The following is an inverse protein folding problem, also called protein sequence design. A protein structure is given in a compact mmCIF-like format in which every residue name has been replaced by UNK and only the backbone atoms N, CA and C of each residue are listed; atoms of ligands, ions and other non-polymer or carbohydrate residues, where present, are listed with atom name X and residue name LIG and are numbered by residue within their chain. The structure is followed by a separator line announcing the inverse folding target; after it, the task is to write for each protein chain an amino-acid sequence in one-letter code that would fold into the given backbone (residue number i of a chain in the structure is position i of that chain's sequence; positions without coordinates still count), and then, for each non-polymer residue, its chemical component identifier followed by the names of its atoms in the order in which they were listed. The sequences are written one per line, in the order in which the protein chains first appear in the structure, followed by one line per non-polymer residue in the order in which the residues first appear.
data_IF_451151985176
#
_entry.id   IF_451151985176
#
_cell.length_a   1.000
_cell.length_b   1.000
_cell.length_c   1.000
_cell.angle_alpha   90.00
_cell.angle_beta   90.00
_cell.angle_gamma   90.00
#
_symmetry.space_group_name_H-M   'P 1'
#
loop_
_entity.id
_entity.type
_entity.pdbx_description
1 polymer ?
#
# COMPACT_ATOMS: atom_id res chain seq x y z
N UNK A 1 0.64 13.81 21.07
CA UNK A 1 0.17 12.84 21.18
C UNK A 1 -0.15 12.36 20.06
N UNK A 2 0.66 11.60 19.48
CA UNK A 2 1.02 11.14 18.00
C UNK A 2 -0.78 10.27 17.56
N UNK A 3 -1.55 10.78 16.73
CA UNK A 3 -2.76 10.26 16.21
C UNK A 3 -2.48 9.09 15.04
N UNK A 4 -1.91 7.46 15.69
CA UNK A 4 -0.97 7.04 14.61
C UNK A 4 -2.25 5.85 13.62
N UNK A 5 -3.84 6.02 14.22
CA UNK A 5 -4.73 5.78 13.23
C UNK A 5 -5.50 6.23 13.40
N UNK A 6 -6.18 7.30 12.29
CA UNK A 6 -7.31 7.95 12.41
C UNK A 6 -8.56 7.39 11.41
N UNK A 7 -9.54 6.62 11.80
CA UNK A 7 -10.50 6.10 11.10
C UNK A 7 -11.45 7.64 9.97
N UNK A 8 -10.41 8.50 9.96
CA UNK A 8 -11.31 9.15 9.32
C UNK A 8 -10.93 9.76 7.55
N UNK A 9 -11.59 9.16 6.86
CA UNK A 9 -11.73 9.26 5.18
C UNK A 9 -11.13 10.87 4.91
N UNK A 10 -10.15 10.75 5.16
CA UNK A 10 -9.12 11.81 4.38
C UNK A 10 -9.32 12.13 3.05
N UNK A 11 -10.06 13.06 2.57
CA UNK A 11 -10.37 13.13 0.88
C UNK A 11 -8.82 13.53 0.19
N UNK A 12 -7.46 13.24 1.00
CA UNK A 12 -6.36 13.62 0.01
C UNK A 12 -5.44 12.51 0.60
N UNK A 13 -6.19 11.56 1.22
CA UNK A 13 -4.67 9.98 1.87
C UNK A 13 -4.70 9.58 0.64
N UNK A 14 -3.03 9.09 0.10
CA UNK A 14 -2.26 8.22 -0.15
C UNK A 14 -2.89 6.83 -0.13
N UNK A 15 -3.35 6.27 -1.33
CA UNK A 15 -4.19 4.80 -0.96
C UNK A 15 -2.82 3.78 -0.94
N UNK A 16 -2.88 2.79 -0.08
CA UNK A 16 -2.15 1.75 0.09
C UNK A 16 -2.62 0.70 0.07
N UNK A 17 -2.30 -0.23 -1.26
CA UNK A 17 -2.93 -1.17 -2.20
C UNK A 17 -2.62 -2.46 -1.94
N UNK A 18 -2.82 -3.39 -0.71
CA UNK A 18 -2.47 -4.73 -0.93
C UNK A 18 -2.96 -5.57 -2.10
N UNK A 19 -1.39 -6.01 -2.69
CA UNK A 19 -1.85 -6.97 -3.60
C UNK A 19 -0.85 -8.82 -3.55
N UNK A 20 -1.45 -9.47 -4.05
CA UNK A 20 -0.60 -10.65 -3.96
C UNK A 20 -0.17 -11.12 -5.59
N UNK A 21 0.17 -12.24 -5.92
CA UNK A 21 0.54 -12.40 -7.39
C UNK A 21 -0.66 -12.32 -8.01
N UNK A 22 -1.80 -13.26 -7.63
CA UNK A 22 -3.18 -13.28 -8.34
C UNK A 22 -3.91 -11.82 -8.42
N UNK A 23 -3.85 -11.21 -7.66
CA UNK A 23 -4.42 -9.96 -7.47
C UNK A 23 -3.40 -8.81 -8.29
N UNK A 24 -2.21 -9.12 -8.59
CA UNK A 24 -1.44 -8.05 -9.77
C UNK A 24 -1.99 -7.85 -10.88
N UNK A 25 -2.06 -8.67 -11.79
CA UNK A 25 -3.54 -8.56 -12.78
C UNK A 25 -4.11 -7.61 -13.19
N UNK A 26 -5.24 -7.08 -12.33
CA UNK A 26 -6.60 -6.85 -12.32
C UNK A 26 -6.29 -5.33 -11.44
N UNK A 27 -4.89 -5.13 -11.00
CA UNK A 27 -4.65 -3.37 -10.64
C UNK A 27 -3.95 -3.18 -11.60
N UNK A 28 -3.35 -4.11 -12.17
CA UNK A 28 -2.44 -3.33 -13.53
C UNK A 28 -3.96 -2.78 -14.52
N UNK A 29 -4.78 -3.27 -14.43
CA UNK A 29 -6.01 -2.46 -16.05
C UNK A 29 -6.57 -1.54 -15.07
N UNK A 30 -6.31 -0.96 -13.50
CA UNK A 30 -7.16 0.37 -12.90
C UNK A 30 -5.77 1.50 -12.70
N UNK A 31 -4.33 1.06 -13.54
CA UNK A 31 -3.30 1.70 -13.36
C UNK A 31 -3.37 2.65 -14.83
N UNK A 32 -3.27 3.93 -14.90
CA UNK A 32 -3.04 4.71 -15.95
C UNK A 32 -1.59 4.40 -16.44
N UNK A 33 -1.48 4.72 -18.16
CA UNK A 33 -0.56 4.58 -18.62
C UNK A 33 1.34 4.19 -18.14
N UNK A 34 1.64 5.75 -17.79
CA UNK A 34 2.63 5.66 -16.81
C UNK A 34 2.91 5.22 -15.31
N UNK A 35 1.47 5.19 -14.92
CA UNK A 35 2.03 3.81 -14.04
C UNK A 35 1.81 2.41 -13.95
N UNK A 36 1.01 2.15 -15.63
CA UNK A 36 1.49 0.75 -15.99
C UNK A 36 2.67 0.18 -16.45
N UNK A 37 3.73 1.44 -16.88
CA UNK A 37 5.07 1.25 -17.58
C UNK A 37 6.15 1.54 -16.21
N UNK A 38 5.78 2.09 -15.69
CA UNK A 38 6.76 2.60 -13.78
C UNK A 38 6.94 0.90 -13.64
N UNK A 39 5.35 0.53 -13.29
CA UNK A 39 5.30 -0.97 -12.48
C UNK A 39 5.96 -2.02 -13.25
N UNK A 40 6.17 -1.89 -14.89
CA UNK A 40 6.84 -2.85 -15.28
C UNK A 40 8.46 -2.08 -15.79
N UNK A 41 9.00 -1.16 -15.45
CA UNK A 41 10.58 -1.20 -15.13
C UNK A 41 10.99 -1.18 -13.40
N UNK A 42 9.64 -1.51 -12.99
CA UNK A 42 10.08 -1.41 -11.21
C UNK A 42 10.15 -3.16 -11.12
N UNK A 43 10.23 -3.79 -12.02
CA UNK A 43 9.83 -5.55 -11.79
C UNK A 43 9.05 -5.98 -10.43
N UNK A 44 8.36 -5.59 -10.34
CA UNK A 44 7.47 -5.95 -9.39
C UNK A 44 6.38 -6.60 -9.68
N UNK A 45 6.48 -7.68 -8.84
CA UNK A 45 5.07 -9.06 -8.78
C UNK A 45 4.85 -9.46 -7.79
N UNK A 46 4.18 -8.00 -6.47
CA UNK A 46 3.51 -8.69 -5.90
C UNK A 46 4.08 -9.77 -4.67
N UNK A 47 5.71 -9.70 -4.48
CA UNK A 47 5.61 -10.86 -3.55
C UNK A 47 5.58 -10.40 -1.69
N UNK A 48 5.26 -10.73 -1.09
CA UNK A 48 5.05 -10.64 0.36
C UNK A 48 6.44 -9.73 0.81
N UNK A 49 6.10 -8.37 1.57
CA UNK A 49 7.19 -7.44 1.84
C UNK A 49 7.33 -6.61 0.91
N UNK A 50 7.08 -7.13 -1.05
CA UNK A 50 7.90 -6.00 -1.77
C UNK A 50 6.82 -5.00 -1.61
N UNK A 51 7.59 -3.48 -1.97
CA UNK A 51 6.75 -2.61 -2.27
C UNK A 51 7.02 -1.60 -3.28
N UNK A 52 6.48 -0.56 -3.90
CA UNK A 52 6.39 0.23 -4.75
C UNK A 52 5.59 1.15 -4.65
N UNK A 53 6.30 2.50 -4.60
CA UNK A 53 5.54 3.70 -5.09
C UNK A 53 5.74 4.00 -6.26
N UNK A 54 4.22 4.66 -6.38
CA UNK A 54 4.04 4.68 -7.54
C UNK A 54 3.50 6.60 -7.75
N UNK A 55 4.22 6.76 -8.99
CA UNK A 55 4.08 8.49 -8.78
C UNK A 55 2.84 9.18 -10.10
N UNK A 56 1.99 10.32 -9.74
CA UNK A 56 1.33 10.91 -10.44
C UNK A 56 2.20 11.70 -11.69
N UNK A 57 1.20 11.68 -12.76
CA UNK A 57 1.76 12.98 -14.02
C UNK A 57 2.88 13.90 -13.63
N UNK A 58 2.54 14.09 -11.96
CA UNK A 58 3.22 15.44 -11.76
C UNK A 58 4.49 15.09 -10.66
N UNK A 59 4.43 13.45 -10.49
CA UNK A 59 5.81 13.78 -9.85
C UNK A 59 5.65 13.37 -8.38
N UNK A 60 4.28 13.34 -8.15
CA UNK A 60 3.76 13.26 -6.78
C UNK A 60 3.43 11.77 -6.51
N UNK A 61 3.55 11.66 -5.01
CA UNK A 61 3.28 9.65 -4.69
C UNK A 61 1.88 10.32 -4.91
N UNK A 62 1.12 8.68 -5.43
CA UNK A 62 -0.13 8.87 -5.83
C UNK A 62 -0.95 7.64 -5.52
N UNK A 63 0.30 6.44 -5.39
CA UNK A 63 -0.14 5.31 -4.86
C UNK A 63 0.86 4.67 -4.08
N UNK A 64 0.55 3.53 -2.96
CA UNK A 64 1.44 2.68 -2.87
C UNK A 64 1.32 1.16 -3.04
N UNK A 65 2.05 0.35 -4.01
CA UNK A 65 1.54 -1.25 -3.56
C UNK A 65 2.25 -1.95 -2.52
N UNK A 66 1.76 -2.24 -2.25
CA UNK A 66 2.55 -3.94 -1.15
C UNK A 66 2.05 -5.29 -1.94
N UNK A 67 3.01 -6.04 -1.99
CA UNK A 67 3.01 -7.39 -1.53
C UNK A 67 2.88 -8.14 -0.77
N UNK A 68 1.89 -8.77 0.13
CA UNK A 68 1.33 -9.05 1.27
C UNK A 68 1.33 -10.69 1.29
N UNK A 69 1.31 -11.50 2.39
CA UNK A 69 0.47 -12.65 2.49
C UNK A 69 -0.73 -12.60 3.11
N UNK A 70 -1.71 -13.02 2.08
CA UNK A 70 -3.13 -12.90 3.45
C UNK A 70 -2.75 -13.61 4.34
N UNK A 71 -2.23 -14.86 4.33
CA UNK A 71 -2.52 -15.11 5.89
C UNK A 71 -1.64 -14.70 6.88
N UNK A 72 -1.09 -13.78 6.99
CA UNK A 72 -0.44 -13.05 7.90
C UNK A 72 -0.88 -11.40 7.63
N UNK A 73 -2.05 -10.89 7.52
CA UNK A 73 -2.64 -9.50 7.92
C UNK A 73 -2.00 -8.61 8.51
N UNK A 74 -1.63 -8.82 9.97
CA UNK A 74 -0.40 -8.32 11.12
C UNK A 74 0.15 -7.67 10.39
N UNK A 75 1.43 -8.74 9.89
CA UNK A 75 2.62 -8.29 9.32
C UNK A 75 2.33 -7.49 8.11
N UNK A 76 1.93 -7.63 6.97
CA UNK A 76 1.71 -7.46 5.54
C UNK A 76 2.33 -5.71 5.28
N UNK A 77 2.05 -5.09 6.99
CA UNK A 77 2.01 -3.24 6.78
C UNK A 77 3.44 -3.36 7.86
N UNK A 78 3.67 -4.22 8.44
CA UNK A 78 4.84 -3.49 9.19
C UNK A 78 5.81 -3.14 9.08
N UNK A 79 6.45 -3.62 8.00
CA UNK A 79 8.04 -2.76 7.34
C UNK A 79 7.40 -1.43 6.42
N UNK A 80 6.05 -1.51 5.96
CA UNK A 80 5.72 -0.79 5.14
C UNK A 80 5.71 0.92 6.04
N UNK A 81 5.27 0.99 7.34
CA UNK A 81 5.26 2.13 7.98
C UNK A 81 6.64 3.03 7.77
N UNK A 82 7.87 2.27 7.81
CA UNK A 82 9.15 2.57 7.96
C UNK A 82 9.83 3.09 6.32
N UNK A 83 9.19 3.02 5.47
CA UNK A 83 9.80 3.41 3.94
C UNK A 83 8.60 4.31 3.65
N UNK A 84 7.61 4.76 4.16
CA UNK A 84 6.79 6.01 3.60
C UNK A 84 7.12 7.23 4.13
N UNK A 85 7.64 8.00 3.05
CA UNK A 85 7.22 9.47 3.60
C UNK A 85 6.30 10.02 4.66
N UNK A 86 6.65 11.09 5.00
CA UNK A 86 5.58 11.85 5.74
C UNK A 86 3.82 11.49 4.58
N UNK A 87 3.21 11.54 5.59
CA UNK A 87 1.66 11.80 4.87
C UNK A 87 0.63 11.15 4.92
N UNK A 88 -0.71 11.36 4.66
CA UNK A 88 -1.69 10.64 5.50
C UNK A 88 -1.70 9.31 4.31
N UNK A 89 -1.75 8.27 4.64
CA UNK A 89 -2.30 6.98 3.96
C UNK A 89 -3.68 6.30 4.53
N UNK A 90 -4.17 5.68 3.34
CA UNK A 90 -5.38 4.87 3.53
C UNK A 90 -5.46 3.35 2.84
N UNK A 91 -5.99 2.64 3.57
CA UNK A 91 -5.91 0.82 2.92
C UNK A 91 -6.92 1.39 1.57
N UNK A 92 -6.55 0.67 0.77
CA UNK A 92 -7.73 1.08 -0.34
C UNK A 92 -8.41 -0.47 -0.37
N UNK A 93 -9.61 -0.20 -0.82
CA UNK A 93 -11.23 -0.96 -0.89
C UNK A 93 -10.38 -2.35 -1.94
N UNK A 94 -9.33 -2.09 -2.76
CA UNK A 94 -9.61 -3.24 -3.81
C UNK A 94 -8.35 -3.87 -2.97
N UNK A 95 -7.90 -3.96 -2.28
CA UNK A 95 -6.86 -4.62 -1.25
C UNK A 95 -7.31 -6.02 -0.80
N UNK A 96 -6.08 -6.77 -0.69
CA UNK A 96 -6.57 -8.30 -1.17
C UNK A 96 -6.56 -8.77 0.23
N UNK A 97 -6.12 -7.91 1.54
CA UNK A 97 -6.25 -8.30 2.93
C UNK A 97 -7.88 -8.40 3.54
N UNK A 98 -8.67 -9.51 4.01
CA UNK A 98 -9.62 -9.43 4.61
C UNK A 98 -9.67 -8.92 5.98
N UNK A 99 -8.69 -8.92 6.80
CA UNK A 99 -9.07 -7.89 7.80
C UNK A 99 -8.15 -7.10 7.74
N UNK A 100 -8.71 -5.62 7.25
CA UNK A 100 -8.31 -4.72 7.82
C UNK A 100 -8.01 -3.67 8.61
N UNK A 101 -8.44 -4.17 9.50
CA UNK A 101 -8.23 -3.71 11.27
C UNK A 101 -6.83 -4.27 12.03
N UNK A 102 -6.32 -5.57 11.59
CA UNK A 102 -5.62 -5.93 11.62
C UNK A 102 -4.13 -5.61 10.89
N UNK A 103 -4.17 -5.53 9.40
CA UNK A 103 -3.56 -4.72 8.67
C UNK A 103 -3.03 -3.51 9.14
N UNK A 104 -4.08 -2.34 9.96
CA UNK A 104 -4.03 -0.92 10.31
C UNK A 104 -3.22 -1.27 11.19
N UNK A 105 -3.81 -2.15 12.32
CA UNK A 105 -2.77 -2.35 13.44
C UNK A 105 -1.40 -2.64 13.26
N UNK A 106 -0.85 -3.72 12.07
CA UNK A 106 0.69 -3.95 12.07
C UNK A 106 0.87 -2.72 11.67
N UNK A 107 0.38 -2.15 10.48
CA UNK A 107 1.00 -0.61 9.88
C UNK A 107 1.30 0.13 11.52
N UNK A 108 0.67 0.40 12.63
CA UNK A 108 0.83 0.87 13.83
C UNK A 108 1.85 0.70 14.00
N UNK A 109 2.16 -0.52 14.58
CA UNK A 109 3.20 -1.66 15.35
C UNK A 109 4.24 -1.13 14.68
N UNK A 110 4.74 -1.39 13.79
CA UNK A 110 5.38 -1.30 12.49
C UNK A 110 6.05 0.53 12.66
N UNK A 111 5.00 1.26 13.03
CA UNK A 111 5.75 2.58 13.25
C UNK A 111 6.15 3.08 15.09
N UNK A 112 5.99 1.70 15.65
CA UNK A 112 6.45 2.20 17.38
C UNK A 112 7.58 2.08 17.27
N UNK A 113 8.90 2.67 18.21
CA UNK A 113 9.66 2.49 18.77
C UNK A 113 9.67 2.53 19.94
#
# INVERSE_FOLDING_TARGET
MSNLIAMRRGHHAVPIESLDAAALPACRKRLDAAQRRWLQSSDFSARAGSTLQLPDAGGKLARVLVGVDRAEPLWALGALAHSLPEGDYALAVEGVLGDTRLAALGFALGGYR
#
